data_IF_930177296327
#
_entry.id   IF_930177296327
#
_cell.length_a   1.000
_cell.length_b   1.000
_cell.length_c   1.000
_cell.angle_alpha   90.00
_cell.angle_beta   90.00
_cell.angle_gamma   90.00
#
_symmetry.space_group_name_H-M   'P 1'
#
loop_
_entity.id
_entity.type
_entity.pdbx_description
1 polymer ?
#
# COMPACT_ATOMS: atom_id res chain seq x y z
N UNK A 1 -7.31 25.21 2.08
CA UNK A 1 -8.78 24.03 2.96
C UNK A 1 -8.25 23.27 3.90
N UNK A 2 -9.23 23.12 4.80
CA UNK A 2 -8.81 21.92 5.88
C UNK A 2 -8.97 20.55 5.35
N UNK A 3 -7.68 19.25 5.83
CA UNK A 3 -8.26 18.26 5.69
C UNK A 3 -9.74 17.51 6.48
N UNK A 4 -10.95 17.19 5.70
CA UNK A 4 -11.87 16.69 6.37
C UNK A 4 -12.48 15.57 5.53
N UNK A 5 -12.73 14.17 6.56
CA UNK A 5 -13.17 13.12 6.32
C UNK A 5 -14.89 12.63 5.93
N UNK A 6 -15.54 12.56 5.48
CA UNK A 6 -16.90 12.10 5.30
C UNK A 6 -17.01 10.70 5.79
N UNK A 7 -18.19 10.30 6.55
CA UNK A 7 -18.57 9.17 6.79
C UNK A 7 -18.46 7.86 6.51
N UNK A 8 -18.89 8.19 4.97
CA UNK A 8 -18.96 7.55 3.61
C UNK A 8 -17.51 6.88 3.41
N UNK A 9 -16.21 7.95 3.47
CA UNK A 9 -14.98 8.03 3.53
C UNK A 9 -14.38 6.79 3.97
N UNK A 10 -14.60 7.26 5.25
CA UNK A 10 -14.26 6.88 7.04
C UNK A 10 -14.62 5.16 6.55
N UNK A 11 -16.04 4.79 6.29
CA UNK A 11 -16.37 3.28 5.82
C UNK A 11 -15.70 2.88 4.97
N UNK A 12 -15.46 3.42 4.01
CA UNK A 12 -14.58 3.07 2.43
C UNK A 12 -13.25 2.46 2.77
N UNK A 13 -12.15 3.48 3.53
CA UNK A 13 -11.00 3.19 4.10
C UNK A 13 -11.15 1.90 4.81
N UNK A 14 -12.30 1.98 5.90
CA UNK A 14 -11.81 1.09 7.16
C UNK A 14 -11.97 -0.41 6.02
N UNK A 15 -13.01 -0.70 5.41
CA UNK A 15 -13.55 -1.68 4.59
C UNK A 15 -12.28 -2.17 3.71
N UNK A 16 -11.47 -1.20 2.93
CA UNK A 16 -10.13 -1.45 2.08
C UNK A 16 -9.35 -1.53 2.87
N UNK A 17 -9.21 -1.00 3.73
CA UNK A 17 -7.98 -1.73 5.36
C UNK A 17 -8.13 -3.14 5.52
N UNK A 18 -9.60 -3.41 5.82
CA UNK A 18 -9.85 -5.01 6.16
C UNK A 18 -9.52 -6.02 4.77
N UNK A 19 -10.20 -5.27 3.88
CA UNK A 19 -10.39 -6.20 2.69
C UNK A 19 -8.90 -6.68 2.54
N UNK A 20 -7.76 -5.66 2.04
CA UNK A 20 -6.62 -6.11 1.41
C UNK A 20 -5.64 -6.49 2.90
N UNK A 21 -5.79 -6.09 4.27
CA UNK A 21 -5.02 -6.63 4.95
C UNK A 21 -5.77 -8.35 4.98
N UNK A 22 -6.44 -8.80 4.73
CA UNK A 22 -6.75 -10.17 4.58
C UNK A 22 -6.14 -10.50 3.22
N UNK A 23 -6.45 -10.21 2.19
CA UNK A 23 -5.94 -10.24 0.73
C UNK A 23 -3.87 -10.66 1.03
N UNK A 24 -4.10 -9.55 1.79
CA UNK A 24 -2.45 -9.83 1.89
C UNK A 24 -1.89 -11.22 3.08
N UNK A 25 -2.49 -10.96 3.79
CA UNK A 25 -2.46 -12.46 4.85
C UNK A 25 -2.47 -13.79 4.31
N UNK A 26 -3.47 -14.04 3.30
CA UNK A 26 -3.98 -15.02 2.49
C UNK A 26 -2.81 -15.09 1.42
N UNK A 27 -2.43 -14.44 0.97
CA UNK A 27 -1.01 -14.00 -0.07
C UNK A 27 0.11 -14.41 0.48
N UNK A 28 0.37 -14.05 1.25
CA UNK A 28 1.89 -14.22 2.02
C UNK A 28 1.78 -15.59 3.05
N UNK A 29 0.51 -16.12 3.69
CA UNK A 29 0.33 -17.64 3.83
C UNK A 29 0.64 -18.69 2.40
N UNK A 30 0.83 -17.77 1.12
CA UNK A 30 0.84 -19.19 0.23
C UNK A 30 -0.55 -19.26 -0.20
N UNK A 31 -1.52 -18.63 -0.31
CA UNK A 31 -2.24 -18.89 -0.72
C UNK A 31 -3.74 -19.89 -0.16
N UNK A 32 -5.38 -19.96 -1.01
CA UNK A 32 -6.38 -19.77 0.57
C UNK A 32 -5.69 -21.31 0.86
N UNK A 33 -5.71 -22.34 0.29
CA UNK A 33 -5.19 -24.15 1.27
C UNK A 33 -4.30 -23.81 2.40
N UNK A 34 -3.65 -23.03 1.82
CA UNK A 34 -2.00 -22.64 3.14
C UNK A 34 -3.10 -21.84 4.07
N UNK A 35 -3.45 -20.65 4.24
CA UNK A 35 -4.59 -19.71 5.12
C UNK A 35 -5.27 -20.93 5.42
N UNK A 36 -5.97 -21.66 4.87
CA UNK A 36 -7.00 -22.54 5.45
C UNK A 36 -5.87 -23.43 6.71
N UNK A 37 -5.04 -24.01 6.28
CA UNK A 37 -4.22 -24.75 7.18
C UNK A 37 -4.07 -23.78 8.34
N UNK A 38 -3.10 -22.54 8.29
CA UNK A 38 -3.08 -21.46 9.34
C UNK A 38 -3.91 -21.65 10.04
N UNK A 39 -5.37 -21.25 9.32
CA UNK A 39 -6.34 -20.92 10.23
C UNK A 39 -6.82 -21.94 11.46
N UNK A 40 -6.87 -23.63 10.92
CA UNK A 40 -6.93 -24.54 11.65
C UNK A 40 -5.95 -25.21 12.92
N UNK A 41 -4.64 -24.48 12.64
CA UNK A 41 -3.82 -24.41 13.78
C UNK A 41 -3.62 -22.78 14.66
N UNK A 42 -4.59 -22.19 13.97
CA UNK A 42 -4.94 -20.96 15.21
C UNK A 42 -3.78 -19.90 14.58
N UNK A 43 -2.86 -19.40 13.81
CA UNK A 43 -2.01 -19.17 13.57
C UNK A 43 -2.42 -18.16 12.57
N UNK A 44 -3.21 -18.05 12.17
CA UNK A 44 -3.49 -16.98 11.19
C UNK A 44 -3.69 -15.90 11.45
N UNK A 45 -4.13 -15.27 12.73
CA UNK A 45 -4.60 -14.23 13.51
C UNK A 45 -3.28 -13.76 13.15
N UNK A 46 -2.43 -13.99 14.03
CA UNK A 46 -1.02 -13.22 13.96
C UNK A 46 -0.92 -13.05 12.08
N UNK A 47 -1.04 -13.76 10.96
CA UNK A 47 -0.57 -13.43 10.19
C UNK A 47 -2.03 -12.45 9.33
N UNK A 48 -2.85 -12.14 9.94
CA UNK A 48 -3.72 -11.05 9.70
C UNK A 48 -3.53 -9.36 10.10
N UNK A 49 -2.99 -9.98 11.79
CA UNK A 49 -2.54 -8.81 12.26
C UNK A 49 -1.43 -8.14 11.73
N UNK A 50 -0.21 -9.09 11.35
CA UNK A 50 1.03 -8.67 10.68
C UNK A 50 0.29 -7.99 9.25
N UNK A 51 -0.28 -8.81 8.69
CA UNK A 51 -1.00 -7.63 6.93
C UNK A 51 -1.74 -6.07 7.48
N UNK A 52 -2.59 -6.34 8.27
CA UNK A 52 -2.91 -5.19 8.23
C UNK A 52 -2.40 -4.00 9.21
N UNK A 53 -1.45 -4.35 9.97
CA UNK A 53 -0.20 -3.32 10.55
C UNK A 53 0.67 -3.13 9.04
N UNK A 54 0.71 -3.78 8.05
CA UNK A 54 1.81 -3.56 7.09
C UNK A 54 1.05 -2.98 5.73
N UNK A 55 0.47 -4.25 5.37
CA UNK A 55 -0.31 -3.42 4.00
C UNK A 55 -1.40 -2.66 4.14
N UNK A 56 -2.01 -2.86 5.17
CA UNK A 56 -3.67 -2.25 5.39
C UNK A 56 -2.83 -0.97 5.88
N UNK A 57 -2.17 -0.51 6.66
CA UNK A 57 -1.24 1.06 7.27
C UNK A 57 -0.82 1.24 5.95
N UNK A 58 0.40 0.70 5.17
CA UNK A 58 0.51 1.16 4.48
C UNK A 58 -0.40 1.93 3.26
N UNK A 59 -1.30 1.11 2.64
CA UNK A 59 -2.44 1.46 1.95
C UNK A 59 -3.24 2.51 2.42
N UNK A 60 -3.14 2.47 3.98
CA UNK A 60 -3.83 4.04 4.27
C UNK A 60 -3.24 5.11 4.29
N UNK A 61 -2.28 4.93 4.85
CA UNK A 61 -1.60 6.20 4.81
C UNK A 61 -1.42 6.71 3.04
N UNK A 62 -0.81 5.77 1.98
CA UNK A 62 -0.59 5.90 0.50
C UNK A 62 -1.96 7.00 -0.04
N UNK A 63 -3.41 6.53 0.71
CA UNK A 63 -4.77 7.19 -0.41
C UNK A 63 -4.57 8.62 0.76
N UNK A 64 -4.37 8.23 2.46
CA UNK A 64 -4.60 9.60 2.74
C UNK A 64 -3.66 11.23 2.02
N UNK A 65 -2.44 10.47 1.74
CA UNK A 65 -1.13 11.32 1.21
C UNK A 65 -1.89 12.25 0.08
N UNK A 66 -2.22 11.21 -0.92
CA UNK A 66 -2.99 11.73 -2.50
C UNK A 66 -4.11 13.07 -1.70
N UNK A 67 -4.99 12.50 -0.49
CA UNK A 67 -5.80 13.32 -0.45
C UNK A 67 -5.24 14.46 0.16
N UNK A 68 -4.37 14.65 1.00
CA UNK A 68 -4.11 15.76 1.77
C UNK A 68 -3.17 16.47 0.80
N UNK A 69 -1.85 15.82 -0.36
CA UNK A 69 -1.86 16.70 -1.10
C UNK A 69 -2.97 17.61 -1.76
N UNK A 70 -4.21 16.92 -2.46
CA UNK A 70 -4.81 17.16 -3.28
C UNK A 70 -5.67 18.50 -2.34
N UNK A 71 -5.75 18.36 -1.24
CA UNK A 71 -6.33 19.59 -0.60
C UNK A 71 -5.64 20.65 -0.04
N UNK A 72 -3.95 20.35 -0.51
CA UNK A 72 -3.26 21.73 0.01
C UNK A 72 -2.76 22.52 -1.72
N UNK A 73 -3.30 21.68 -2.52
CA UNK A 73 -3.78 22.28 -3.86
C UNK A 73 -5.63 22.66 -4.04
N UNK A 74 -5.85 23.78 -2.81
CA UNK A 74 -7.45 23.91 -2.69
C UNK A 74 -8.15 22.73 -3.44
N UNK A 75 -7.99 21.50 -4.11
CA UNK A 75 -9.44 20.39 -3.90
C UNK A 75 -10.07 19.76 -2.84
N UNK A 76 -11.20 19.95 -3.33
CA UNK A 76 -12.09 18.61 -2.27
C UNK A 76 -11.99 17.38 -2.74
N UNK A 77 -11.32 16.33 -2.16
CA UNK A 77 -11.09 15.43 -2.21
C UNK A 77 -11.31 14.53 -1.49
N UNK A 78 -12.01 12.80 -2.19
CA UNK A 78 -12.57 12.08 -0.93
C UNK A 78 -12.27 10.78 -1.67
N UNK A 79 -11.24 9.41 -0.56
CA UNK A 79 -11.26 8.31 -1.26
C UNK A 79 -13.02 7.58 -1.07
N UNK A 80 -12.55 6.72 -2.42
CA UNK A 80 -13.59 5.81 -2.41
C UNK A 80 -12.93 4.86 -2.84
N UNK A 81 -14.22 3.58 -2.03
CA UNK A 81 -13.77 1.97 -2.08
C UNK A 81 -14.51 1.34 -3.45
N UNK A 82 -13.59 0.61 -4.52
CA UNK A 82 -14.19 -0.34 -5.51
C UNK A 82 -14.02 -1.58 -4.78
N UNK A 83 -15.91 -2.00 -4.26
CA UNK A 83 -16.14 -2.73 -3.45
C UNK A 83 -15.77 -4.15 -4.92
N UNK A 84 -15.96 -4.30 -6.09
CA UNK A 84 -15.37 -5.52 -7.09
C UNK A 84 -14.12 -5.42 -6.93
N UNK A 85 -13.40 -4.77 -7.19
CA UNK A 85 -11.61 -4.46 -7.18
C UNK A 85 -11.19 -4.88 -5.61
N UNK A 86 -11.80 -4.41 -4.38
CA UNK A 86 -11.86 -5.30 -3.31
C UNK A 86 -12.12 -6.53 -3.47
N UNK A 87 -13.09 -7.05 -3.95
CA UNK A 87 -13.13 -8.49 -4.03
C UNK A 87 -12.18 -9.15 -4.66
N UNK A 88 -11.94 -8.73 -5.76
CA UNK A 88 -10.76 -9.15 -6.94
C UNK A 88 -9.96 -9.43 -6.09
N UNK A 89 -9.04 -8.30 -5.56
CA UNK A 89 -7.77 -8.58 -4.20
C UNK A 89 -8.09 -9.99 -3.82
N UNK A 90 -9.18 -10.03 -2.33
CA UNK A 90 -9.05 -11.19 -1.90
C UNK A 90 -9.10 -12.51 -2.92
N UNK A 91 -10.20 -12.80 -3.95
CA UNK A 91 -9.94 -14.01 -4.75
C UNK A 91 -8.90 -14.22 -5.46
N UNK A 92 -7.98 -13.41 -5.74
CA UNK A 92 -6.52 -13.36 -6.44
C UNK A 92 -5.90 -13.78 -5.39
N UNK A 93 -5.92 -13.49 -3.70
CA UNK A 93 -4.96 -13.83 -3.01
C UNK A 93 -5.07 -15.17 -2.58
N UNK A 94 -6.89 -15.90 -2.91
CA UNK A 94 -6.64 -17.46 -2.35
C UNK A 94 -5.82 -17.86 -3.79
N UNK A 95 -5.63 -17.94 -4.72
CA UNK A 95 -5.09 -18.48 -5.96
C UNK A 95 -3.57 -18.03 -5.28
N UNK A 96 -3.33 -17.84 -4.39
CA UNK A 96 -1.88 -17.03 -4.23
C UNK A 96 -0.77 -16.23 -5.24
N UNK A 97 -1.64 -15.14 -6.04
CA UNK A 97 -1.10 -13.54 -6.50
C UNK A 97 -1.92 -12.64 -6.09
N UNK A 98 -1.80 -11.82 -6.13
CA UNK A 98 -2.14 -9.99 -5.46
C UNK A 98 -2.28 -9.24 -6.37
N UNK A 99 -3.60 -9.04 -6.63
CA UNK A 99 -4.10 -7.73 -7.47
C UNK A 99 -4.71 -6.67 -6.71
N UNK A 100 -4.32 -5.50 -6.24
CA UNK A 100 -4.91 -4.78 -5.64
C UNK A 100 -4.93 -3.27 -6.20
N UNK A 101 -6.51 -3.01 -6.55
CA UNK A 101 -6.74 -2.35 -6.93
C UNK A 101 -7.97 -1.77 -6.02
N UNK A 102 -7.88 -1.17 -5.18
CA UNK A 102 -9.02 -1.23 -3.85
C UNK A 102 -9.88 0.09 -4.30
N UNK A 103 -9.21 0.97 -5.10
CA UNK A 103 -10.44 2.20 -4.93
C UNK A 103 -9.61 3.16 -5.36
N UNK A 104 -10.01 5.09 -5.48
CA UNK A 104 -9.16 6.19 -5.89
C UNK A 104 -9.65 7.10 -5.08
N UNK A 105 -8.73 8.03 -4.58
CA UNK A 105 -9.19 9.78 -4.36
C UNK A 105 -9.87 10.22 -5.91
N UNK A 106 -10.70 10.70 -5.45
CA UNK A 106 -11.30 11.34 -6.37
C UNK A 106 -11.22 13.08 -6.03
N UNK A 107 -11.15 13.82 -6.87
CA UNK A 107 -10.58 15.09 -6.48
C UNK A 107 -11.71 16.19 -7.56
N UNK A 108 -11.93 17.17 -7.24
CA UNK A 108 -12.95 18.13 -7.86
C UNK A 108 -12.08 19.52 -7.73
N UNK A 109 -12.29 20.00 -8.95
CA UNK A 109 -11.07 21.46 -9.06
C UNK A 109 -10.37 21.50 -10.06
N UNK A 110 -9.74 22.43 -10.74
CA UNK A 110 -8.76 22.63 -11.59
C UNK A 110 -7.38 22.43 -11.35
N UNK A 111 -6.72 21.60 -11.40
CA UNK A 111 -5.43 20.89 -11.45
C UNK A 111 -4.78 21.41 -12.89
N UNK A 112 -3.48 22.10 -12.20
CA UNK A 112 -2.44 22.17 -13.35
C UNK A 112 -1.81 20.69 -13.50
N UNK A 113 -0.87 20.05 -14.52
CA UNK A 113 -0.37 18.96 -14.80
C UNK A 113 0.45 18.80 -13.89
N UNK A 114 1.19 19.63 -13.28
CA UNK A 114 2.49 19.25 -11.91
C UNK A 114 1.57 19.23 -10.79
N UNK A 115 0.75 19.89 -10.42
CA UNK A 115 -0.22 19.80 -8.99
C UNK A 115 -0.94 18.01 -9.44
N UNK A 116 -1.55 17.67 -10.39
CA UNK A 116 -1.92 16.17 -10.34
C UNK A 116 -0.73 15.38 -10.71
N UNK A 117 0.30 15.91 -11.11
CA UNK A 117 1.39 14.65 -10.95
C UNK A 117 2.13 14.83 -9.31
N UNK A 118 2.14 16.18 -8.90
CA UNK A 118 2.56 15.58 -7.17
C UNK A 118 1.30 15.35 -6.46
N UNK A 119 -0.11 15.31 -6.94
CA UNK A 119 -0.85 14.52 -5.88
C UNK A 119 -1.01 13.28 -6.16
N UNK A 120 -0.60 12.81 -7.58
CA UNK A 120 -0.32 11.17 -7.83
C UNK A 120 0.78 10.60 -6.93
N UNK A 121 2.01 11.59 -7.30
CA UNK A 121 3.25 11.05 -5.97
C UNK A 121 3.10 10.76 -4.96
N UNK A 122 1.85 11.37 -4.34
CA UNK A 122 2.25 11.78 -2.97
C UNK A 122 2.19 9.95 -2.03
N UNK A 123 1.46 9.40 -3.11
CA UNK A 123 0.88 7.66 -2.57
C UNK A 123 2.32 7.23 -2.08
N UNK A 124 3.11 6.97 -3.54
CA UNK A 124 4.25 6.13 -3.52
C UNK A 124 5.48 6.51 -3.10
N UNK A 125 5.75 7.93 -2.62
CA UNK A 125 6.49 8.41 -1.75
C UNK A 125 6.28 8.40 -0.52
N UNK A 126 4.92 8.29 0.21
CA UNK A 126 4.67 7.91 1.57
C UNK A 126 4.64 6.28 1.57
N UNK A 127 4.50 5.59 0.99
CA UNK A 127 5.23 4.31 0.91
C UNK A 127 6.80 4.02 1.25
N UNK A 128 7.10 4.71 0.71
CA UNK A 128 8.58 4.82 0.31
C UNK A 128 9.51 5.21 1.59
N UNK A 129 8.73 6.28 1.92
CA UNK A 129 9.08 6.88 3.98
C UNK A 129 8.35 5.72 4.83
N UNK A 130 7.98 5.19 4.36
CA UNK A 130 7.13 3.94 5.52
C UNK A 130 8.78 3.08 5.39
N UNK A 131 9.68 3.02 4.45
CA UNK A 131 10.62 1.96 4.62
C UNK A 131 11.72 2.56 6.24
N UNK A 132 11.88 3.86 6.22
CA UNK A 132 12.18 4.55 6.93
C UNK A 132 11.76 4.05 8.09
N UNK A 133 10.42 4.19 8.54
CA UNK A 133 9.75 3.78 9.50
C UNK A 133 9.78 2.43 9.92
N UNK A 134 10.01 1.56 9.13
CA UNK A 134 9.62 -0.21 9.63
C UNK A 134 11.47 -0.76 9.66
N UNK A 135 12.24 0.29 8.80
CA UNK A 135 13.73 -0.37 9.28
C UNK A 135 13.80 -0.73 10.72
N UNK A 136 13.37 0.51 11.75
CA UNK A 136 14.26 0.24 13.37
C UNK A 136 13.40 -1.00 13.83
N UNK A 137 11.82 -1.04 13.06
CA UNK A 137 11.56 -2.22 13.27
C UNK A 137 12.05 -3.48 13.54
N UNK A 138 12.26 -3.79 12.23
CA UNK A 138 12.95 -4.76 11.62
C UNK A 138 14.41 -5.14 12.40
N UNK A 139 15.04 -3.76 12.73
CA UNK A 139 16.55 -3.88 13.41
C UNK A 139 16.42 -4.61 15.07
N UNK A 140 15.33 -3.35 15.55
CA UNK A 140 14.89 -3.78 17.06
C UNK A 140 14.45 -5.24 17.25
N UNK A 141 13.87 -5.87 16.07
CA UNK A 141 13.13 -7.10 16.34
C UNK A 141 14.28 -7.99 16.33
N UNK A 142 15.32 -7.77 15.95
CA UNK A 142 16.72 -8.95 15.86
C UNK A 142 17.45 -8.63 16.66
N UNK A 143 17.57 -7.09 17.63
CA UNK A 143 18.33 -6.78 18.30
C UNK A 143 17.78 -7.19 19.90
N UNK A 144 15.90 -7.29 19.70
CA UNK A 144 15.90 -8.02 20.78
C UNK A 144 15.18 -9.52 20.76
N UNK A 145 15.61 -10.33 19.89
CA UNK A 145 15.23 -11.34 19.55
C UNK A 145 13.72 -11.74 19.60
N UNK A 146 13.25 -10.60 19.11
CA UNK A 146 11.72 -10.80 18.93
C UNK A 146 11.22 -11.39 17.57
N UNK A 147 10.66 -12.49 17.02
CA UNK A 147 10.39 -12.85 15.63
C UNK A 147 9.21 -12.42 15.07
N UNK A 148 8.37 -11.89 16.16
CA UNK A 148 6.90 -11.14 15.55
C UNK A 148 7.01 -9.47 15.53
N UNK A 149 8.54 -9.10 15.99
CA UNK A 149 8.59 -7.69 16.09
C UNK A 149 9.49 -7.83 14.30
N UNK A 150 10.26 -8.41 14.43
CA UNK A 150 11.13 -8.69 12.67
C UNK A 150 9.97 -9.01 12.15
N UNK A 151 9.56 -10.10 11.98
CA UNK A 151 8.24 -10.05 11.36
C UNK A 151 7.25 -8.91 10.56
N UNK A 152 6.84 -8.41 11.46
CA UNK A 152 6.19 -6.62 11.34
C UNK A 152 7.15 -5.98 10.79
N UNK A 153 8.38 -5.59 10.75
CA UNK A 153 9.22 -4.95 10.10
C UNK A 153 9.91 -5.48 9.10
N UNK A 154 10.02 -6.19 8.67
CA UNK A 154 10.48 -7.01 7.45
C UNK A 154 9.25 -7.03 6.50
N UNK A 155 8.21 -7.11 6.58
CA UNK A 155 7.13 -7.08 6.00
C UNK A 155 6.89 -5.97 5.67
N UNK A 156 6.61 -4.84 6.35
CA UNK A 156 6.50 -3.90 6.66
C UNK A 156 7.52 -3.28 5.22
N UNK A 157 8.96 -3.52 5.15
CA UNK A 157 9.29 -3.32 4.14
C UNK A 157 9.25 -3.57 3.31
N UNK A 158 8.97 -4.92 3.19
CA UNK A 158 8.82 -5.36 1.40
C UNK A 158 7.85 -5.20 1.04
N UNK A 159 6.19 -4.96 1.85
CA UNK A 159 5.57 -4.60 0.96
C UNK A 159 5.35 -3.02 1.18
N UNK A 160 5.88 -2.30 1.43
CA UNK A 160 5.62 -0.79 1.19
C UNK A 160 6.50 -0.71 -0.41
N UNK A 161 7.94 -0.97 0.28
CA UNK A 161 8.64 -1.02 -1.51
C UNK A 161 7.62 -1.30 -2.22
N UNK A 162 7.27 -2.50 -2.63
CA UNK A 162 6.32 -3.37 -3.25
C UNK A 162 5.25 -2.31 -3.90
N UNK A 163 4.12 -1.71 -2.72
CA UNK A 163 3.15 -0.88 -3.41
C UNK A 163 4.02 0.32 -4.02
N UNK A 164 4.62 0.79 -3.45
CA UNK A 164 5.54 2.67 -3.94
C UNK A 164 5.79 1.55 -5.66
N UNK A 165 6.34 0.64 -6.02
CA UNK A 165 7.06 0.03 -7.08
C UNK A 165 5.83 -0.38 -8.00
N UNK A 166 4.68 -0.81 -7.87
CA UNK A 166 3.70 -1.24 -8.26
C UNK A 166 2.74 0.05 -8.50
N UNK A 167 2.48 0.83 -7.91
CA UNK A 167 1.75 2.03 -8.39
C UNK A 167 2.63 2.95 -9.39
N UNK A 168 4.07 2.91 -9.00
CA UNK A 168 4.87 3.83 -10.46
C UNK A 168 4.21 3.00 -11.40
N UNK A 169 4.11 1.82 -11.97
CA UNK A 169 4.06 1.26 -13.11
C UNK A 169 2.86 2.23 -14.23
N UNK A 170 3.24 2.70 -15.22
CA UNK A 170 2.47 3.63 -16.21
C UNK A 170 1.39 2.85 -16.82
N UNK A 171 0.32 2.39 -15.76
CA UNK A 171 -0.84 1.41 -16.75
C UNK A 171 -2.07 1.27 -16.06
N UNK A 172 -3.08 1.55 -16.64
CA UNK A 172 -4.63 1.71 -16.19
C UNK A 172 -4.49 3.19 -15.10
N UNK A 173 -5.04 2.74 -14.40
CA UNK A 173 -5.23 4.23 -12.80
C UNK A 173 -4.12 3.87 -12.04
N UNK A 174 -3.49 3.27 -11.93
CA UNK A 174 -2.31 3.67 -11.15
C UNK A 174 -0.99 4.90 -10.96
N UNK A 175 -0.65 5.53 -10.09
CA UNK A 175 -0.48 6.68 -9.83
C UNK A 175 1.04 7.07 -11.02
N UNK A 176 1.89 6.09 -11.43
CA UNK A 176 3.12 6.39 -12.49
C UNK A 176 2.24 6.68 -13.58
N UNK A 177 1.50 6.50 -13.92
CA UNK A 177 0.85 6.86 -15.32
C UNK A 177 0.63 8.40 -15.01
N UNK A 178 0.13 9.00 -14.08
CA UNK A 178 -0.28 10.23 -14.04
C UNK A 178 1.26 11.08 -13.31
N UNK A 179 1.76 10.53 -12.75
CA UNK A 179 3.65 11.47 -12.83
C UNK A 179 4.26 11.30 -14.25
N UNK A 180 4.40 10.10 -14.82
CA UNK A 180 4.97 9.98 -16.05
C UNK A 180 4.52 11.16 -17.14
N UNK A 181 3.28 11.36 -16.92
CA UNK A 181 2.38 12.26 -18.27
C UNK A 181 2.72 14.03 -17.59
N UNK A 182 3.46 14.08 -16.69
CA UNK A 182 3.71 15.25 -15.81
C UNK A 182 5.24 15.47 -15.92
N UNK A 183 6.25 14.26 -15.59
CA UNK A 183 7.59 14.90 -15.51
C UNK A 183 7.89 13.15 -15.50
N UNK A 184 8.49 12.81 -16.81
CA UNK A 184 9.21 11.45 -17.05
C UNK A 184 10.00 11.16 -16.49
N UNK A 185 11.44 12.50 -16.04
CA UNK A 185 12.62 12.00 -14.95
C UNK A 185 12.17 12.04 -13.83
N UNK A 186 10.86 12.55 -13.30
CA UNK A 186 10.45 12.45 -11.80
C UNK A 186 9.93 10.43 -11.62
N UNK A 187 9.23 10.06 -12.60
CA UNK A 187 8.61 9.06 -12.90
C UNK A 187 9.96 8.23 -12.93
N UNK A 188 10.88 8.05 -13.70
CA UNK A 188 11.65 7.10 -14.40
C UNK A 188 12.53 6.91 -12.28
N UNK A 189 12.94 7.88 -12.10
CA UNK A 189 13.83 8.32 -10.81
C UNK A 189 12.88 7.38 -9.61
N UNK A 190 11.89 7.32 -9.51
CA UNK A 190 11.24 7.44 -8.28
C UNK A 190 10.78 5.42 -8.43
N UNK A 191 10.52 4.79 -9.53
CA UNK A 191 10.07 3.74 -10.30
C UNK A 191 11.05 3.19 -9.83
N UNK A 192 12.51 3.31 -10.90
CA UNK A 192 14.36 3.08 -10.21
C UNK A 192 14.09 2.46 -9.26
N UNK A 193 14.32 3.27 -8.26
CA UNK A 193 14.46 3.44 -6.61
C UNK A 193 13.36 2.15 -6.20
N UNK A 194 11.85 2.17 -6.16
CA UNK A 194 10.84 1.85 -5.80
C UNK A 194 11.70 0.08 -6.03
N UNK A 195 11.57 0.04 -7.24
CA UNK A 195 12.25 -1.71 -7.90
C UNK A 195 13.30 -1.88 -7.07
N UNK A 196 14.50 -1.04 -7.28
CA UNK A 196 15.84 -1.23 -6.48
C UNK A 196 15.62 -2.15 -5.28
N UNK A 197 14.83 -0.93 -4.27
CA UNK A 197 14.61 -1.28 -3.09
C UNK A 197 13.96 -2.84 -2.88
N UNK A 198 12.97 -2.85 -3.66
CA UNK A 198 12.00 -4.09 -3.81
C UNK A 198 12.50 -5.70 -3.70
N UNK A 199 13.77 -5.33 -5.08
CA UNK A 199 14.27 -6.23 -5.16
C UNK A 199 15.34 -6.62 -4.13
N UNK A 200 16.30 -5.72 -3.89
CA UNK A 200 17.02 -6.03 -2.49
C UNK A 200 16.51 -6.25 -1.39
N UNK A 201 15.47 -5.71 -0.81
CA UNK A 201 14.88 -6.17 0.67
C UNK A 201 14.27 -7.86 -0.12
N UNK A 202 13.71 -7.97 -1.00
CA UNK A 202 13.34 -9.50 -1.75
C UNK A 202 14.16 -10.51 -1.07
N UNK A 203 16.01 -9.69 -1.80
CA UNK A 203 17.00 -10.75 -1.44
C UNK A 203 17.36 -11.09 -0.46
N UNK A 204 17.67 -9.72 0.51
CA UNK A 204 18.23 -9.63 1.92
C UNK A 204 17.43 -9.83 3.21
N UNK A 205 16.34 -9.45 2.96
CA UNK A 205 15.23 -9.71 4.11
C UNK A 205 13.86 -10.83 4.37
N UNK A 206 13.85 -11.39 2.68
CA UNK A 206 13.20 -12.36 2.60
C UNK A 206 11.94 -12.34 2.41
N UNK A 207 11.11 -13.01 2.08
CA UNK A 207 9.70 -13.68 1.88
C UNK A 207 8.95 -14.05 2.99
#
# INVERSE_FOLDING_TARGET
MNVTFSSRELRDLAVAWLALGLAFAIFFAGGGNRALALLLSGSFGLALIVSLLTAGVGFLLHEVAHKVVAVKFDQVAEFRADYGMLGIAVMSALIGFIFAAPGAVYHRGMLTDREHGLIALAGPVTNLLLLVAFAPVFVGGIIIGSDVVQLIGSRGLVINAFLAAFNMLPFGSLDGRTVKSWSTSVFAGVLVLSILLTVGLLLFVGF
#
